data_IF_194794339807
#
_entry.id   IF_194794339807
#
_cell.length_a   1.000
_cell.length_b   1.000
_cell.length_c   1.000
_cell.angle_alpha   90.00
_cell.angle_beta   90.00
_cell.angle_gamma   90.00
#
_symmetry.space_group_name_H-M   'P 1'
#
loop_
_entity.id
_entity.type
_entity.pdbx_description
1 polymer ?
#
# COMPACT_ATOMS: atom_id res chain seq x y z
N UNK A 1 -23.59 10.81 -10.42
CA UNK A 1 -23.99 11.81 -11.11
C UNK A 1 -22.08 12.63 -11.33
N UNK A 2 -21.73 12.65 -11.95
CA UNK A 2 -20.36 13.43 -12.39
C UNK A 2 -21.03 15.01 -12.36
N UNK A 3 -21.42 16.12 -11.38
CA UNK A 3 -21.43 17.12 -11.65
C UNK A 3 -20.02 17.73 -12.16
N UNK A 4 -19.53 18.42 -13.06
CA UNK A 4 -18.40 19.09 -13.45
C UNK A 4 -18.59 19.54 -15.15
N UNK A 5 -17.58 20.24 -15.66
CA UNK A 5 -17.68 21.41 -16.74
C UNK A 5 -15.95 21.13 -17.45
N UNK A 6 -16.03 20.49 -18.07
CA UNK A 6 -14.43 20.56 -18.96
C UNK A 6 -14.35 21.82 -19.11
N UNK A 7 -13.17 22.48 -19.01
CA UNK A 7 -12.29 24.25 -19.26
C UNK A 7 -12.81 24.02 -20.92
N UNK A 8 -12.99 25.18 -21.48
CA UNK A 8 -13.27 25.69 -22.93
C UNK A 8 -11.83 24.91 -23.81
N UNK A 9 -10.71 24.59 -23.29
CA UNK A 9 -9.70 24.05 -24.18
C UNK A 9 -9.42 22.55 -24.28
N UNK A 10 -10.72 22.08 -24.15
CA UNK A 10 -10.51 20.77 -23.97
C UNK A 10 -10.30 19.66 -23.54
N UNK A 11 -8.86 20.21 -22.63
CA UNK A 11 -7.82 19.50 -21.35
C UNK A 11 -8.84 18.33 -20.34
N UNK A 12 -8.60 17.32 -20.51
CA UNK A 12 -8.97 16.78 -19.65
C UNK A 12 -8.29 16.51 -18.44
N UNK A 13 -7.53 17.30 -18.03
CA UNK A 13 -5.99 17.37 -16.64
C UNK A 13 -7.55 17.46 -15.65
N UNK A 14 -7.19 16.79 -14.69
CA UNK A 14 -7.59 16.46 -12.90
C UNK A 14 -6.25 17.29 -12.37
N UNK A 15 -6.58 18.61 -11.87
CA UNK A 15 -5.68 19.46 -11.24
C UNK A 15 -5.67 19.27 -9.47
N UNK A 16 -6.86 19.09 -9.25
CA UNK A 16 -7.11 19.08 -7.75
C UNK A 16 -8.05 17.74 -7.04
N UNK A 17 -8.20 17.69 -6.09
CA UNK A 17 -9.94 16.74 -5.68
C UNK A 17 -9.48 16.86 -4.63
N UNK A 18 -10.97 17.24 -4.24
CA UNK A 18 -11.37 17.56 -3.18
C UNK A 18 -12.20 16.49 -2.27
N UNK A 19 -11.71 15.81 -1.32
CA UNK A 19 -12.91 14.65 -0.47
C UNK A 19 -12.88 15.46 1.06
N UNK A 20 -14.51 15.59 1.21
CA UNK A 20 -14.89 16.01 2.56
C UNK A 20 -15.85 14.58 3.02
N UNK A 21 -15.66 14.37 4.43
CA UNK A 21 -16.51 13.39 5.23
C UNK A 21 -17.36 14.01 5.98
N UNK A 22 -18.47 13.59 6.17
CA UNK A 22 -19.66 14.06 7.29
C UNK A 22 -20.14 13.04 8.19
N UNK A 23 -18.98 13.29 9.44
CA UNK A 23 -19.38 13.11 10.45
C UNK A 23 -19.25 13.72 11.70
N UNK A 24 -20.27 13.81 12.84
CA UNK A 24 -19.97 14.86 14.10
C UNK A 24 -18.68 14.65 14.90
N UNK A 25 -18.26 12.95 14.28
CA UNK A 25 -16.63 12.58 14.84
C UNK A 25 -15.36 12.83 14.08
N UNK A 26 -15.30 13.31 12.94
CA UNK A 26 -14.78 13.86 12.20
C UNK A 26 -14.07 15.34 12.26
N UNK A 27 -15.57 15.99 13.10
CA UNK A 27 -15.49 18.14 13.22
C UNK A 27 -14.21 17.52 14.81
N UNK A 28 -13.94 16.92 14.95
CA UNK A 28 -13.47 16.78 16.98
C UNK A 28 -11.76 16.31 16.14
N UNK A 29 -11.64 15.99 14.94
CA UNK A 29 -10.10 15.21 14.77
C UNK A 29 -9.25 16.16 13.91
N UNK A 30 -8.45 16.73 13.83
CA UNK A 30 -7.64 18.08 13.20
C UNK A 30 -7.33 17.55 12.10
N UNK A 31 -7.12 16.09 11.60
CA UNK A 31 -6.84 16.05 10.20
C UNK A 31 -8.49 15.60 9.47
N UNK A 32 -8.54 16.52 8.48
CA UNK A 32 -9.30 16.06 7.30
C UNK A 32 -9.44 14.97 6.64
N UNK A 33 -10.77 14.11 6.10
CA UNK A 33 -10.82 13.04 5.40
C UNK A 33 -9.84 13.02 4.52
N UNK A 34 -8.54 11.80 4.27
CA UNK A 34 -7.63 11.77 3.95
C UNK A 34 -8.68 10.73 2.14
N UNK A 35 -7.40 10.10 1.61
CA UNK A 35 -8.28 8.76 0.74
C UNK A 35 -7.46 7.88 1.37
N UNK A 36 -8.20 6.96 1.08
CA UNK A 36 -7.58 5.56 1.23
C UNK A 36 -6.37 5.00 0.79
N UNK A 37 -5.96 3.69 0.73
CA UNK A 37 -4.79 3.65 -0.30
C UNK A 37 -5.10 3.43 -1.48
N UNK A 38 -6.18 2.73 -2.15
CA UNK A 38 -6.45 2.33 -3.29
C UNK A 38 -7.19 4.04 -4.15
N UNK A 39 -7.60 4.77 -3.31
CA UNK A 39 -8.17 6.25 -3.99
C UNK A 39 -6.61 6.91 -4.47
N UNK A 40 -5.49 6.99 -3.10
CA UNK A 40 -4.07 7.66 -3.68
C UNK A 40 -3.44 6.90 -4.71
N UNK A 41 -3.73 5.43 -5.12
CA UNK A 41 -3.48 4.65 -6.45
C UNK A 41 -3.91 5.14 -7.45
N UNK A 42 -5.09 5.24 -7.32
CA UNK A 42 -5.53 5.64 -8.86
C UNK A 42 -5.77 7.19 -8.91
N UNK A 43 -5.42 8.67 -7.85
CA UNK A 43 -4.98 9.83 -8.43
C UNK A 43 -3.89 9.91 -8.54
N UNK A 44 -3.12 8.97 -8.25
CA UNK A 44 -1.53 9.00 -8.99
C UNK A 44 -1.02 8.71 -9.94
N UNK A 45 -2.24 8.08 -10.16
CA UNK A 45 -1.72 6.83 -12.11
C UNK A 45 -2.80 8.22 -12.59
N UNK A 46 -3.69 9.14 -12.48
CA UNK A 46 -3.92 10.27 -13.09
C UNK A 46 -2.82 11.41 -13.06
N UNK A 47 -2.06 11.38 -12.28
CA UNK A 47 -1.12 12.76 -12.21
C UNK A 47 -0.02 11.83 -12.87
N UNK A 48 0.42 11.29 -13.72
CA UNK A 48 0.92 10.26 -14.19
C UNK A 48 0.97 10.85 -15.70
N UNK A 49 -0.20 10.05 -15.85
CA UNK A 49 -1.08 10.40 -17.12
C UNK A 49 -0.84 12.03 -17.76
N UNK A 50 -1.49 12.93 -16.81
CA UNK A 50 -1.58 14.08 -16.76
C UNK A 50 0.21 15.07 -17.11
N UNK A 51 1.06 14.46 -16.15
CA UNK A 51 2.42 14.99 -15.69
C UNK A 51 2.08 15.96 -14.35
N UNK A 52 1.01 16.03 -13.85
CA UNK A 52 0.42 17.22 -13.06
C UNK A 52 0.61 16.58 -11.47
N UNK A 53 1.36 17.08 -10.63
CA UNK A 53 0.87 16.73 -9.16
C UNK A 53 -0.40 17.52 -8.65
N UNK A 54 -1.13 15.77 -8.73
CA UNK A 54 -2.49 16.55 -8.41
C UNK A 54 -2.82 17.24 -6.99
N UNK A 55 -3.62 18.32 -6.84
CA UNK A 55 -4.04 18.79 -4.99
C UNK A 55 -4.66 17.83 -4.62
N UNK A 56 -4.51 17.31 -3.11
CA UNK A 56 -5.46 16.67 -2.29
C UNK A 56 -6.01 17.84 -1.50
N UNK A 57 -7.58 18.08 -1.47
CA UNK A 57 -8.17 19.02 -0.36
C UNK A 57 -8.88 18.14 0.12
N UNK A 58 -8.52 17.48 1.30
CA UNK A 58 -9.58 17.30 2.72
C UNK A 58 -9.80 18.04 3.44
N UNK A 59 -11.29 18.00 3.49
CA UNK A 59 -12.02 18.73 4.29
C UNK A 59 -13.03 18.39 5.42
N UNK A 60 -13.29 18.63 6.58
CA UNK A 60 -14.40 18.23 7.27
C UNK A 60 -15.73 19.36 7.31
N UNK A 61 -16.86 18.99 8.17
CA UNK A 61 -18.16 19.82 7.84
C UNK A 61 -17.45 20.96 8.41
N UNK A 62 -16.68 21.12 9.67
CA UNK A 62 -16.06 22.56 9.95
C UNK A 62 -15.06 22.99 9.01
N UNK A 63 -15.43 24.36 8.70
CA UNK A 63 -14.96 25.23 7.11
C UNK A 63 -13.25 25.48 7.59
N UNK A 64 -13.46 25.80 8.98
CA UNK A 64 -11.28 25.49 9.14
C UNK A 64 -10.85 24.38 9.69
N UNK A 65 -11.59 23.45 8.96
CA UNK A 65 -10.48 22.43 9.22
C UNK A 65 -10.18 21.87 7.88
N UNK A 66 -8.98 22.36 7.32
CA UNK A 66 -9.03 21.68 5.67
C UNK A 66 -7.61 21.49 5.77
N UNK A 67 -7.22 20.37 5.24
CA UNK A 67 -5.43 19.79 4.42
C UNK A 67 -5.56 19.55 3.52
N UNK A 68 -4.72 20.76 2.78
CA UNK A 68 -4.44 20.94 1.73
C UNK A 68 -2.93 19.77 1.45
N UNK A 69 -3.04 18.96 0.72
CA UNK A 69 -1.77 18.05 0.61
C UNK A 69 -1.43 17.88 -1.30
N UNK A 70 -0.86 17.25 -1.51
CA UNK A 70 -0.48 16.53 -2.88
C UNK A 70 -0.33 15.14 -3.29
N UNK A 71 -0.41 14.46 -4.39
CA UNK A 71 -0.24 13.19 -4.42
C UNK A 71 0.61 12.25 -4.23
N UNK A 72 1.66 13.02 -4.68
CA UNK A 72 2.65 12.56 -4.71
C UNK A 72 3.82 12.50 -2.71
N UNK A 73 3.31 13.48 -2.13
CA UNK A 73 3.10 13.67 -0.25
C UNK A 73 2.37 12.55 -0.02
N UNK A 74 1.15 11.90 -0.65
CA UNK A 74 0.34 11.00 0.54
C UNK A 74 1.66 9.67 0.17
N UNK A 75 2.11 9.27 -1.29
CA UNK A 75 2.58 8.42 -1.92
C UNK A 75 3.81 8.16 -1.42
N UNK A 76 4.69 8.17 -0.60
CA UNK A 76 5.76 7.94 -0.66
C UNK A 76 6.64 6.94 -1.33
N UNK A 77 7.93 7.01 -1.79
CA UNK A 77 8.64 6.66 -2.63
C UNK A 77 8.08 6.32 -4.51
N UNK A 78 6.55 6.64 -4.57
CA UNK A 78 6.52 6.85 -5.68
C UNK A 78 6.20 8.32 -6.68
N UNK A 79 7.96 8.43 -7.14
CA UNK A 79 8.21 9.38 -7.66
C UNK A 79 7.68 9.53 -9.33
N UNK A 80 7.52 10.26 -9.90
CA UNK A 80 7.44 10.77 -11.85
C UNK A 80 9.21 10.16 -12.13
N UNK A 81 10.16 10.05 -11.92
CA UNK A 81 11.19 9.11 -11.97
C UNK A 81 11.85 8.24 -11.00
N UNK A 82 12.19 6.74 -11.44
CA UNK A 82 12.58 5.85 -10.59
C UNK A 82 14.11 5.92 -10.53
N UNK A 83 14.66 6.46 -11.11
CA UNK A 83 15.93 7.14 -11.08
C UNK A 83 16.74 7.44 -10.06
N UNK A 84 15.45 8.47 -9.16
CA UNK A 84 16.36 9.31 -8.07
C UNK A 84 15.54 8.69 -6.68
N UNK A 85 15.99 7.35 -6.32
CA UNK A 85 15.97 6.18 -5.25
C UNK A 85 17.38 5.89 -4.87
N UNK A 86 17.80 6.95 -3.87
CA UNK A 86 19.18 6.40 -3.17
C UNK A 86 19.00 5.66 -2.17
N UNK A 87 19.01 3.59 -2.73
CA UNK A 87 18.68 3.06 -2.20
C UNK A 87 20.14 2.78 -1.53
N UNK A 88 20.08 2.51 -0.17
CA UNK A 88 21.69 2.35 0.68
C UNK A 88 22.24 1.08 -0.11
N UNK A 89 23.33 1.04 -0.94
CA UNK A 89 24.15 -0.36 -1.83
C UNK A 89 24.22 -1.32 -0.43
N UNK A 90 24.55 -1.09 0.72
CA UNK A 90 24.31 -2.36 1.34
C UNK A 90 23.47 -2.01 3.10
N UNK A 91 22.40 -3.10 3.37
CA UNK A 91 21.69 -3.32 4.24
C UNK A 91 21.95 -4.33 4.95
N UNK A 92 22.45 -4.15 6.26
CA UNK A 92 22.63 -5.42 6.97
C UNK A 92 21.18 -6.24 7.49
N UNK A 93 20.64 -7.17 6.89
CA UNK A 93 19.48 -8.25 7.27
C UNK A 93 19.94 -8.74 8.53
N UNK A 94 18.57 -8.75 9.14
CA UNK A 94 18.51 -9.58 10.21
C UNK A 94 18.36 -11.23 9.97
N UNK A 95 18.65 -11.99 10.53
CA UNK A 95 18.30 -13.47 10.13
C UNK A 95 16.69 -13.77 10.00
N UNK A 96 15.91 -13.21 10.49
CA UNK A 96 14.32 -13.31 10.19
C UNK A 96 14.11 -12.30 9.33
N UNK A 97 14.74 -11.35 9.34
CA UNK A 97 14.59 -10.82 7.73
C UNK A 97 15.21 -11.49 6.05
N UNK A 98 16.33 -12.09 6.42
CA UNK A 98 17.18 -12.51 5.46
C UNK A 98 15.63 -14.13 4.66
N UNK A 99 15.06 -14.85 6.28
CA UNK A 99 14.56 -15.94 5.95
C UNK A 99 13.16 -15.34 5.54
N UNK A 100 12.82 -14.57 5.72
CA UNK A 100 11.21 -13.54 5.32
C UNK A 100 11.43 -13.07 3.65
N UNK A 101 12.28 -12.45 3.29
CA UNK A 101 12.37 -12.34 1.71
C UNK A 101 12.67 -13.67 1.18
N UNK A 102 13.17 -14.50 1.79
CA UNK A 102 13.83 -15.94 1.13
C UNK A 102 12.22 -16.52 1.10
N UNK A 103 11.58 -16.59 1.84
CA UNK A 103 10.03 -16.59 1.65
C UNK A 103 9.05 -16.33 0.68
N UNK A 104 9.49 -14.92 0.46
CA UNK A 104 8.70 -13.93 -0.16
C UNK A 104 9.32 -14.46 -1.73
N UNK A 105 10.64 -14.88 -1.96
CA UNK A 105 10.90 -15.11 -3.63
C UNK A 105 10.43 -16.46 -3.68
N UNK A 106 10.74 -17.51 -3.12
CA UNK A 106 9.98 -18.99 -3.09
C UNK A 106 8.63 -18.41 -3.83
N UNK A 107 8.08 -17.57 -3.13
CA UNK A 107 6.57 -17.50 -3.64
C UNK A 107 6.08 -17.41 -4.69
N UNK A 108 7.58 -16.26 -5.48
CA UNK A 108 6.60 -15.95 -6.74
C UNK A 108 6.54 -17.16 -8.39
N UNK A 109 7.28 -18.32 -7.95
CA UNK A 109 6.94 -20.13 -8.46
C UNK A 109 5.68 -20.31 -8.60
N UNK A 110 4.62 -19.82 -7.59
CA UNK A 110 3.31 -19.89 -7.41
C UNK A 110 2.38 -19.28 -8.34
N UNK A 111 3.30 -18.31 -8.58
CA UNK A 111 1.95 -17.12 -9.16
C UNK A 111 1.17 -17.47 -10.49
N UNK A 112 -0.19 -16.95 -10.33
CA UNK A 112 -0.91 -16.76 -11.51
C UNK A 112 -0.84 -15.76 -12.64
N UNK A 113 -0.13 -15.25 -12.94
CA UNK A 113 0.70 -13.67 -13.93
C UNK A 113 0.26 -13.90 -15.51
N UNK A 114 -0.42 -14.52 -16.34
CA UNK A 114 -0.76 -15.00 -17.36
C UNK A 114 -0.55 -13.14 -18.47
N UNK A 115 -1.22 -12.35 -17.62
CA UNK A 115 -1.69 -11.05 -18.52
C UNK A 115 -0.57 -10.06 -18.04
N UNK A 116 0.66 -9.66 -17.06
CA UNK A 116 0.87 -9.27 -17.23
C UNK A 116 2.73 -9.63 -16.68
N UNK A 117 2.72 -10.78 -16.60
CA UNK A 117 3.78 -12.07 -16.37
C UNK A 117 4.88 -11.03 -14.89
N UNK A 118 4.28 -10.44 -14.56
CA UNK A 118 4.91 -10.02 -13.30
C UNK A 118 4.65 -10.86 -12.12
N UNK A 119 5.26 -11.72 -11.70
CA UNK A 119 5.31 -12.30 -10.83
C UNK A 119 5.52 -11.57 -9.37
N UNK A 120 4.60 -11.58 -8.79
CA UNK A 120 5.23 -11.21 -7.11
C UNK A 120 4.66 -11.75 -6.27
N UNK A 121 5.65 -11.51 -5.21
CA UNK A 121 5.55 -12.60 -3.85
C UNK A 121 5.72 -12.19 -2.48
N UNK A 122 4.82 -12.76 -1.47
CA UNK A 122 4.56 -12.19 -0.38
C UNK A 122 4.97 -13.22 0.35
N UNK A 123 5.89 -12.63 1.85
CA UNK A 123 5.50 -13.48 3.20
C UNK A 123 5.53 -12.95 4.19
N UNK A 124 4.49 -12.75 5.60
CA UNK A 124 4.38 -12.02 6.43
C UNK A 124 4.67 -13.09 7.33
N UNK A 125 5.49 -12.08 8.71
CA UNK A 125 5.85 -12.80 9.85
C UNK A 125 4.62 -12.79 10.42
N UNK A 126 4.71 -13.49 11.70
CA UNK A 126 3.79 -12.99 13.14
C UNK A 126 4.69 -13.08 14.43
N UNK A 127 4.16 -12.77 14.90
CA UNK A 127 4.97 -12.30 16.39
C UNK A 127 5.66 -13.88 17.39
N UNK A 128 4.81 -14.77 17.10
CA UNK A 128 5.40 -16.29 17.25
C UNK A 128 6.30 -16.75 16.44
N UNK A 129 6.81 -16.47 15.72
CA UNK A 129 7.84 -16.41 14.31
C UNK A 129 7.18 -17.34 13.24
N UNK A 130 5.58 -17.65 13.39
CA UNK A 130 5.45 -18.16 12.20
C UNK A 130 5.72 -17.13 10.63
N UNK A 131 5.93 -18.07 9.54
CA UNK A 131 5.95 -17.39 8.00
C UNK A 131 4.81 -17.99 7.35
N UNK A 132 3.89 -17.11 6.64
CA UNK A 132 2.85 -17.38 5.61
C UNK A 132 3.40 -16.52 4.62
N UNK A 133 3.06 -17.40 3.45
CA UNK A 133 3.49 -16.93 1.92
C UNK A 133 2.59 -16.78 1.06
N UNK A 134 2.51 -16.52 0.13
CA UNK A 134 1.70 -16.30 -1.15
C UNK A 134 2.30 -15.34 -2.04
N UNK A 135 1.54 -15.45 -3.53
CA UNK A 135 1.84 -15.31 -4.74
C UNK A 135 0.53 -14.40 -5.62
N UNK A 136 1.06 -13.41 -6.14
CA UNK A 136 -0.16 -12.85 -7.00
C UNK A 136 -1.62 -13.69 -7.40
N UNK A 137 -2.66 -13.15 -7.83
CA UNK A 137 -3.54 -14.02 -8.67
C UNK A 137 -4.05 -13.04 -9.62
N UNK A 138 -3.89 -13.24 -11.09
CA UNK A 138 -4.86 -12.24 -11.55
C UNK A 138 -6.00 -12.75 -12.29
N UNK A 139 -6.54 -11.23 -12.64
CA UNK A 139 -8.07 -12.04 -13.58
C UNK A 139 -7.62 -11.04 -14.70
N UNK A 140 -8.66 -11.00 -15.71
CA UNK A 140 -8.79 -10.83 -16.48
C UNK A 140 -9.64 -9.57 -16.47
N UNK A 141 -10.54 -9.31 -15.61
CA UNK A 141 -11.21 -7.83 -14.53
C UNK A 141 -10.45 -8.12 -13.74
N UNK A 142 -9.49 -6.77 -14.43
CA UNK A 142 -8.05 -6.46 -13.51
C UNK A 142 -8.21 -5.76 -11.80
N UNK A 143 -9.43 -5.65 -11.71
CA UNK A 143 -10.19 -5.34 -10.41
C UNK A 143 -10.35 -6.25 -9.77
N UNK A 144 -10.28 -7.70 -9.88
CA UNK A 144 -10.76 -8.97 -9.08
C UNK A 144 -9.56 -9.44 -8.74
N UNK A 145 -8.05 -8.74 -9.68
CA UNK A 145 -6.91 -9.27 -8.76
C UNK A 145 -6.66 -9.02 -7.95
N UNK A 146 -6.31 -10.45 -7.23
CA UNK A 146 -5.38 -10.08 -5.19
C UNK A 146 -4.00 -10.20 -5.52
N UNK A 147 -3.05 -9.28 -5.40
CA UNK A 147 -2.31 -8.67 -4.99
C UNK A 147 -1.44 -10.06 -3.94
N UNK A 148 -0.30 -10.42 -3.95
CA UNK A 148 0.37 -11.00 -3.06
C UNK A 148 0.60 -10.87 -1.07
N UNK A 149 0.61 -10.37 -1.22
CA UNK A 149 0.62 -9.29 0.33
C UNK A 149 -0.81 -9.60 1.02
N UNK A 150 -1.72 -9.03 0.13
CA UNK A 150 -3.22 -9.53 0.79
C UNK A 150 -3.66 -11.26 0.84
N UNK A 151 -2.89 -11.90 -0.18
CA UNK A 151 -3.25 -13.33 -0.35
C UNK A 151 -2.31 -13.96 1.25
N UNK A 152 -0.83 -13.49 1.31
CA UNK A 152 -0.14 -13.75 2.25
C UNK A 152 -0.52 -13.46 3.65
N UNK A 153 -1.76 -12.63 4.32
CA UNK A 153 -1.81 -12.31 5.01
C UNK A 153 -3.55 -12.76 5.19
N UNK A 154 -4.02 -13.17 4.31
CA UNK A 154 -5.33 -14.30 4.24
C UNK A 154 -4.92 -15.47 4.49
N UNK A 155 -3.76 -16.23 4.28
CA UNK A 155 -3.44 -17.02 4.60
C UNK A 155 -2.82 -17.29 6.17
N UNK A 156 -2.09 -16.09 6.72
CA UNK A 156 -2.51 -15.91 7.86
C UNK A 156 -3.58 -15.92 9.28
N UNK A 157 -4.26 -15.25 8.57
CA UNK A 157 -5.86 -15.10 8.97
C UNK A 157 -6.56 -16.77 8.81
N UNK A 158 -6.59 -17.42 7.73
CA UNK A 158 -7.13 -18.61 8.06
C UNK A 158 -6.39 -19.63 9.12
N UNK A 159 -5.53 -19.46 8.99
CA UNK A 159 -4.86 -19.92 10.17
C UNK A 159 -4.71 -19.51 11.46
N UNK A 160 -5.60 -18.37 11.85
CA UNK A 160 -5.93 -18.25 12.55
C UNK A 160 -4.41 -17.40 13.15
N UNK A 161 -3.76 -16.87 12.34
CA UNK A 161 -2.66 -15.81 12.92
C UNK A 161 -2.74 -14.64 12.57
N UNK A 162 -3.13 -13.56 13.57
CA UNK A 162 -3.13 -11.96 13.26
C UNK A 162 -2.21 -10.83 13.58
N UNK A 163 -1.55 -11.70 14.53
CA UNK A 163 -0.09 -10.54 15.14
C UNK A 163 0.93 -10.22 13.94
N UNK A 164 0.62 -9.96 12.80
CA UNK A 164 1.78 -9.64 12.27
C UNK A 164 2.85 -8.69 12.61
N UNK A 165 3.97 -8.95 12.30
CA UNK A 165 5.12 -7.87 13.21
C UNK A 165 5.91 -7.84 11.23
N UNK A 166 5.94 -8.04 10.42
CA UNK A 166 6.85 -8.06 9.14
C UNK A 166 6.20 -9.17 7.78
N UNK A 167 6.39 -7.88 6.32
CA UNK A 167 5.67 -7.87 5.37
C UNK A 167 7.03 -8.13 4.84
N UNK A 168 7.83 -9.04 3.92
CA UNK A 168 8.59 -9.10 2.70
C UNK A 168 7.87 -9.24 1.46
N UNK A 169 7.86 -8.65 0.67
CA UNK A 169 7.30 -7.94 -1.11
C UNK A 169 8.72 -8.34 -2.20
N UNK A 170 8.64 -8.91 -2.98
CA UNK A 170 9.68 -9.24 -3.92
C UNK A 170 8.76 -9.25 -5.53
N UNK A 171 9.63 -9.71 -6.47
CA UNK A 171 8.68 -10.14 -7.93
C UNK A 171 9.86 -10.42 -8.41
N UNK A 172 9.42 -11.43 -9.79
CA UNK A 172 10.42 -11.66 -10.79
C UNK A 172 9.42 -11.59 -12.07
N UNK A 173 10.23 -11.29 -12.80
CA UNK A 173 9.38 -10.77 -14.20
C UNK A 173 10.44 -11.45 -15.67
N UNK A 174 10.09 -11.86 -16.74
CA UNK A 174 10.57 -12.32 -18.27
C UNK A 174 11.52 -10.92 -18.46
N UNK A 175 10.72 -10.01 -18.12
CA UNK A 175 11.69 -8.80 -18.53
C UNK A 175 12.94 -8.60 -17.21
N UNK A 176 14.17 -8.61 -17.16
CA UNK A 176 15.49 -8.89 -16.73
C UNK A 176 15.34 -7.28 -15.96
N UNK A 177 15.37 -5.90 -16.51
CA UNK A 177 15.51 -4.91 -15.92
C UNK A 177 14.33 -4.80 -15.07
N UNK A 178 13.28 -4.91 -15.15
CA UNK A 178 12.30 -5.28 -13.84
C UNK A 178 12.64 -5.77 -12.56
N UNK A 179 13.36 -6.94 -12.94
CA UNK A 179 14.25 -7.76 -11.85
C UNK A 179 15.53 -7.44 -11.12
N UNK A 180 15.64 -6.00 -11.20
CA UNK A 180 16.66 -4.95 -10.45
C UNK A 180 15.75 -3.58 -9.85
N UNK A 181 14.39 -3.92 -9.69
CA UNK A 181 13.67 -2.87 -9.46
C UNK A 181 13.03 -3.60 -8.29
N UNK A 182 12.88 -3.21 -6.81
CA UNK A 182 11.92 -3.30 -5.62
C UNK A 182 10.61 -3.83 -6.07
N UNK A 183 10.01 -4.32 -5.28
CA UNK A 183 8.39 -4.38 -6.05
C UNK A 183 7.50 -3.72 -4.37
N UNK A 184 6.87 -2.87 -4.89
CA UNK A 184 6.54 -1.62 -3.92
C UNK A 184 5.54 -2.05 -3.60
N UNK A 185 4.33 -1.81 -2.59
CA UNK A 185 3.00 -2.53 -2.41
C UNK A 185 2.15 -1.84 -2.61
N UNK A 186 1.20 -1.69 -3.72
CA UNK A 186 -0.18 -0.65 -4.49
C UNK A 186 -1.05 -0.09 -3.03
N UNK A 187 -1.64 0.65 -3.70
CA UNK A 187 -2.66 1.73 -2.93
C UNK A 187 -3.52 1.12 -1.49
N UNK A 188 -4.20 -0.62 -2.61
CA UNK A 188 -4.76 -1.16 -1.63
C UNK A 188 -4.28 -2.09 -0.88
N UNK A 189 -2.78 -2.73 -0.81
CA UNK A 189 -2.04 -3.50 -0.42
C UNK A 189 -1.80 -2.52 0.97
N UNK A 190 -1.34 -1.23 1.05
CA UNK A 190 -0.97 -0.42 1.74
C UNK A 190 -2.07 0.15 2.78
N UNK A 191 -3.23 -0.04 2.06
CA UNK A 191 -4.47 0.26 3.05
C UNK A 191 -4.88 -1.10 3.74
N UNK A 192 -4.77 -2.70 3.31
CA UNK A 192 -5.34 -3.45 3.78
C UNK A 192 -4.14 -3.69 5.09
N UNK A 193 -2.66 -3.62 4.78
CA UNK A 193 -1.26 -4.21 6.04
C UNK A 193 -1.69 -2.73 7.01
N UNK A 194 -2.34 -1.64 6.41
CA UNK A 194 -2.37 -0.72 7.80
C UNK A 194 -3.19 -0.59 8.77
N UNK A 195 -4.46 -1.86 8.04
CA UNK A 195 -5.61 -1.96 8.91
C UNK A 195 -5.18 -3.62 10.16
N UNK A 196 -4.45 -4.25 9.35
CA UNK A 196 -3.81 -5.17 10.14
C UNK A 196 -2.83 -4.64 10.82
N UNK A 197 -1.88 -3.69 10.75
CA UNK A 197 -1.07 -2.95 11.87
C UNK A 197 -2.15 -2.46 12.98
N UNK A 198 -3.45 -1.72 12.79
CA UNK A 198 -3.98 -0.95 14.07
C UNK A 198 -4.86 -2.14 15.19
N UNK A 199 -4.89 -3.81 14.18
CA UNK A 199 -5.38 -5.05 14.90
C UNK A 199 -4.07 -4.88 15.82
N UNK A 200 -2.79 -5.31 15.02
CA UNK A 200 -1.96 -6.27 15.80
C UNK A 200 -1.25 -4.96 16.97
N UNK A 201 -1.90 -4.00 17.08
CA UNK A 201 -1.76 -2.83 17.67
C UNK A 201 -0.08 -2.25 17.98
N UNK A 202 0.65 -2.80 17.06
CA UNK A 202 1.99 -1.98 16.38
C UNK A 202 2.17 -1.85 15.01
N UNK A 203 3.21 -1.16 14.36
CA UNK A 203 3.28 -0.78 13.56
C UNK A 203 4.08 -1.97 12.11
N UNK A 204 3.71 -2.04 10.71
CA UNK A 204 4.48 -3.61 10.85
C UNK A 204 5.48 -2.78 9.71
N UNK A 205 6.69 -3.48 9.45
CA UNK A 205 7.46 -2.82 8.52
C UNK A 205 7.69 -3.87 7.41
N UNK A 206 7.89 -3.48 6.50
CA UNK A 206 7.42 -3.91 5.23
C UNK A 206 9.09 -4.19 4.16
N UNK A 207 9.22 -4.93 3.79
CA UNK A 207 10.99 -5.17 3.79
C UNK A 207 10.55 -5.66 1.50
N UNK A 208 10.95 -4.93 0.81
CA UNK A 208 10.76 -4.44 -0.48
C UNK A 208 12.05 -4.79 -1.00
N UNK A 209 11.99 -5.25 -1.80
CA UNK A 209 12.87 -6.07 -2.46
C UNK A 209 13.41 -6.10 -4.03
N UNK A 210 14.38 -6.40 -4.71
CA UNK A 210 14.52 -7.13 -6.48
C UNK A 210 14.51 -8.27 -5.54
N UNK A 211 14.32 -9.27 -6.72
CA UNK A 211 14.66 -10.50 -6.81
C UNK A 211 15.85 -11.28 -6.44
N UNK A 212 17.18 -10.14 -6.81
CA UNK A 212 18.45 -10.70 -6.80
C UNK A 212 18.96 -10.07 -5.14
N UNK A 213 18.01 -9.81 -4.83
CA UNK A 213 18.13 -9.07 -3.16
C UNK A 213 19.46 -7.77 -3.25
N UNK A 214 19.68 -7.31 -4.16
CA UNK A 214 20.89 -6.16 -4.48
C UNK A 214 20.69 -4.93 -4.00
N UNK A 215 19.06 -4.84 -3.94
CA UNK A 215 18.14 -3.23 -4.12
C UNK A 215 17.06 -4.04 -2.88
N UNK A 216 17.33 -3.28 -1.38
CA UNK A 216 16.33 -3.52 -0.05
C UNK A 216 15.83 -2.02 0.15
N UNK A 217 14.56 -1.82 0.20
CA UNK A 217 14.16 -0.73 0.86
C UNK A 217 12.95 -1.21 2.69
N UNK A 218 13.80 -0.62 3.17
CA UNK A 218 12.50 -1.00 4.50
C UNK A 218 11.87 0.46 4.90
N UNK A 219 10.54 0.04 5.10
CA UNK A 219 10.04 1.47 5.61
C UNK A 219 8.87 0.67 6.61
N UNK A 220 8.22 1.20 7.33
CA UNK A 220 6.86 0.68 8.18
C UNK A 220 5.75 1.35 7.37
N UNK A 221 4.48 0.55 7.62
CA UNK A 221 3.43 0.87 6.89
C UNK A 221 2.29 2.28 7.43
N UNK A 222 3.39 3.08 8.07
CA UNK A 222 2.76 4.63 8.71
C UNK A 222 3.85 5.28 7.39
N UNK A 223 4.88 5.36 7.26
CA UNK A 223 5.80 6.00 6.18
C UNK A 223 5.60 5.71 4.78
N UNK A 224 4.58 4.52 4.61
CA UNK A 224 3.92 4.45 3.13
C UNK A 224 2.91 4.69 2.83
N UNK A 225 1.82 4.65 4.29
CA UNK A 225 0.65 5.28 4.26
C UNK A 225 0.15 6.17 4.86
N UNK A 226 0.69 7.40 5.08
CA UNK A 226 0.71 8.39 6.10
C UNK A 226 -0.75 8.95 6.25
N UNK A 227 -1.36 9.17 7.18
CA UNK A 227 -2.31 9.54 7.41
C UNK A 227 -3.72 8.55 6.70
N UNK A 228 -3.56 7.49 6.84
CA UNK A 228 -4.09 6.38 6.14
C UNK A 228 -5.28 6.20 6.68
N UNK A 229 -6.79 6.02 6.07
CA UNK A 229 -7.99 5.73 6.68
C UNK A 229 -8.38 4.90 7.02
N UNK A 230 -8.97 4.41 8.14
CA UNK A 230 -9.07 2.86 8.91
C UNK A 230 -10.16 2.91 10.09
N UNK A 231 -9.75 2.00 10.79
CA UNK A 231 -10.53 2.21 11.99
C UNK A 231 -10.67 2.57 13.16
N UNK A 232 -9.41 3.68 13.61
CA UNK A 232 -9.19 4.40 14.29
C UNK A 232 -9.91 5.93 13.37
N UNK A 233 -10.09 6.38 12.25
CA UNK A 233 -10.62 7.12 12.09
C UNK A 233 -12.32 7.07 11.97
N UNK A 234 -12.62 5.48 12.01
CA UNK A 234 -14.09 5.32 11.98
C UNK A 234 -14.34 4.85 13.51
N UNK A 235 -13.51 5.52 14.86
CA UNK A 235 -13.79 4.90 15.89
C UNK A 235 -14.20 3.66 16.22
N UNK A 236 -13.95 2.36 15.49
CA UNK A 236 -13.53 1.43 16.01
C UNK A 236 -12.67 0.53 16.25
N UNK A 237 -12.56 0.02 17.54
CA UNK A 237 -11.57 -0.54 18.23
C UNK A 237 -11.49 -2.33 17.90
N UNK A 238 -10.76 -2.53 16.69
CA UNK A 238 -10.87 -3.72 15.82
C UNK A 238 -10.15 -4.69 16.95
N UNK A 239 -9.34 -4.72 18.26
CA UNK A 239 -8.57 -5.05 19.02
C UNK A 239 -10.12 -5.80 19.77
N UNK A 240 -10.72 -4.60 20.17
CA UNK A 240 -11.40 -5.53 21.56
C UNK A 240 -13.13 -5.85 20.77
N UNK A 241 -13.54 -5.67 19.52
CA UNK A 241 -14.58 -6.54 19.03
C UNK A 241 -14.28 -7.83 18.29
N UNK A 242 -12.63 -8.22 18.77
CA UNK A 242 -12.55 -9.77 18.34
C UNK A 242 -13.48 -10.82 19.10
N UNK A 243 -14.56 -11.43 18.54
CA UNK A 243 -15.00 -12.89 18.50
C UNK A 243 -14.43 -13.63 19.55
N UNK A 244 -13.18 -13.40 19.70
CA UNK A 244 -12.21 -14.80 20.11
C UNK A 244 -11.84 -14.25 21.12
N UNK A 245 -12.64 -14.17 22.31
CA UNK A 245 -12.41 -14.71 23.91
C UNK A 245 -12.67 -16.02 24.12
#
# INVERSE_FOLDING_TARGET
MAIGKANASGTRDIKAIAISSKSKEFDKVEIASGPCGSCRQFIYEMSQVSQIDIEVIGSTTNKNHITLTTIEKLLPLRKKRYVDLNIPSQIHLTDSQNLLIEAAIKATDTAYAPYSKYHVGAAVLTKDGSIFSASNVENAAYGSTICAERLAIGNANASGARDIVKIAITSVSDDEKKNKITSDPCGSCRQFIYEIAQYSGFDIEILMSDFTKNNIIIKSIEQLLPYGFGPSQLHIDVAKNSLLD
#
